data_IF_364242154227
#
_entry.id   IF_364242154227
#
_cell.length_a   1.000
_cell.length_b   1.000
_cell.length_c   1.000
_cell.angle_alpha   90.00
_cell.angle_beta   90.00
_cell.angle_gamma   90.00
#
_symmetry.space_group_name_H-M   'P 1'
#
loop_
_entity.id
_entity.type
_entity.pdbx_description
1 polymer ?
#
# COMPACT_ATOMS: atom_id res chain seq x y z
N UNK A 1 9.47 24.04 16.12
CA UNK A 1 8.84 22.73 16.60
C UNK A 1 7.85 21.73 17.43
N UNK A 2 6.63 22.34 17.07
CA UNK A 2 5.63 22.40 18.25
C UNK A 2 4.66 21.00 17.76
N UNK A 3 5.35 20.16 18.46
CA UNK A 3 4.41 18.89 18.98
C UNK A 3 2.67 19.51 19.04
N UNK A 4 2.17 19.45 18.06
CA UNK A 4 0.99 19.39 17.95
C UNK A 4 0.55 17.92 18.33
N UNK A 5 0.65 17.80 19.52
CA UNK A 5 0.04 17.03 20.66
C UNK A 5 -1.01 16.45 20.01
N UNK A 6 -1.92 15.83 19.53
CA UNK A 6 -2.92 15.30 18.71
C UNK A 6 -3.16 14.32 20.01
N UNK A 7 -3.96 14.74 20.82
CA UNK A 7 -4.24 13.31 22.29
C UNK A 7 -4.81 12.09 21.07
N UNK A 8 -4.13 11.19 21.68
CA UNK A 8 -4.55 9.97 20.99
C UNK A 8 -5.49 9.89 21.22
N UNK A 9 -7.36 9.46 20.47
CA UNK A 9 -8.55 8.85 21.08
C UNK A 9 -8.35 8.01 21.91
N UNK A 10 -9.79 8.77 23.02
CA UNK A 10 -10.10 7.63 24.05
C UNK A 10 -10.99 6.62 23.68
N UNK A 11 -11.55 5.59 24.33
CA UNK A 11 -12.16 4.54 24.17
C UNK A 11 -13.21 4.86 24.30
N UNK A 12 -13.77 5.86 24.35
CA UNK A 12 -14.98 6.93 24.06
C UNK A 12 -15.14 7.16 22.95
N UNK A 13 -14.29 8.18 22.39
CA UNK A 13 -13.93 8.25 21.06
C UNK A 13 -13.85 7.38 20.04
N UNK A 14 -13.29 5.94 20.68
CA UNK A 14 -13.55 4.96 19.33
C UNK A 14 -14.92 4.29 19.24
N UNK A 15 -15.63 4.09 20.34
CA UNK A 15 -17.06 3.79 20.15
C UNK A 15 -18.21 4.84 19.77
N UNK A 16 -17.53 5.94 19.73
CA UNK A 16 -18.47 7.46 19.19
C UNK A 16 -18.10 7.46 17.40
N UNK A 17 -16.81 7.13 17.04
CA UNK A 17 -16.15 7.11 15.79
C UNK A 17 -16.51 6.64 15.27
N UNK A 18 -15.96 4.91 15.58
CA UNK A 18 -16.55 3.48 14.48
C UNK A 18 -17.74 4.01 13.85
N UNK A 19 -18.04 3.44 12.32
CA UNK A 19 -18.96 3.49 11.45
C UNK A 19 -18.67 2.36 10.60
N UNK A 20 -19.65 1.85 10.18
CA UNK A 20 -19.63 0.66 9.21
C UNK A 20 -18.91 0.84 8.15
N UNK A 21 -18.94 2.04 7.49
CA UNK A 21 -18.16 2.93 6.57
C UNK A 21 -16.84 2.85 6.50
N UNK A 22 -16.19 3.13 7.70
CA UNK A 22 -15.00 2.77 7.44
C UNK A 22 -14.43 1.83 7.94
N UNK A 23 -14.97 0.95 8.72
CA UNK A 23 -14.64 -1.20 9.13
C UNK A 23 -14.43 -1.44 7.62
N UNK A 24 -15.55 -1.17 6.75
CA UNK A 24 -16.00 -1.83 5.60
C UNK A 24 -14.66 -1.39 4.36
N UNK A 25 -14.36 0.24 4.44
CA UNK A 25 -12.70 0.81 3.97
C UNK A 25 -11.93 0.25 4.08
N UNK A 26 -11.73 -0.44 5.71
CA UNK A 26 -10.11 -0.77 6.23
C UNK A 26 -10.29 -2.07 5.57
N UNK A 27 -11.38 -2.82 5.40
CA UNK A 27 -11.66 -4.67 5.04
C UNK A 27 -11.25 -4.43 3.72
N UNK A 28 -11.63 -3.88 2.40
CA UNK A 28 -11.61 -3.54 1.14
C UNK A 28 -10.21 -3.12 1.14
N UNK A 29 -9.25 -2.07 1.94
CA UNK A 29 -7.58 -2.04 2.16
C UNK A 29 -7.42 -3.08 1.86
N UNK A 30 -7.40 -4.24 2.87
CA UNK A 30 -6.86 -5.22 3.26
C UNK A 30 -7.06 -6.21 2.17
N UNK A 31 -8.14 -6.28 1.59
CA UNK A 31 -8.27 -7.61 0.46
C UNK A 31 -7.29 -7.12 -0.56
N UNK A 32 -7.54 -5.90 -1.05
CA UNK A 32 -6.84 -5.44 -2.15
C UNK A 32 -5.19 -5.33 -2.00
N UNK A 33 -5.21 -5.00 -0.59
CA UNK A 33 -3.19 -4.90 -0.84
C UNK A 33 -3.01 -6.29 -0.45
N UNK A 34 -3.29 -7.39 0.10
CA UNK A 34 -3.02 -8.96 0.75
C UNK A 34 -3.07 -9.16 -0.96
N UNK A 35 -4.26 -9.53 -1.68
CA UNK A 35 -4.41 -10.38 -2.44
C UNK A 35 -3.78 -9.93 -3.73
N UNK A 36 -3.33 -8.56 -3.92
CA UNK A 36 -2.68 -7.71 -5.07
C UNK A 36 -1.76 -8.42 -5.31
N UNK A 37 -0.75 -8.98 -4.28
CA UNK A 37 0.85 -9.02 -4.20
C UNK A 37 1.03 -10.58 -2.98
N UNK A 38 0.28 -10.89 -2.54
CA UNK A 38 0.48 -12.18 -2.12
C UNK A 38 1.12 -13.45 -2.99
N UNK A 39 1.04 -13.59 -3.72
CA UNK A 39 0.96 -14.46 -4.92
C UNK A 39 2.59 -14.26 -5.09
N UNK A 40 3.21 -13.08 -4.87
CA UNK A 40 4.86 -12.92 -5.38
C UNK A 40 5.30 -13.38 -4.29
N UNK A 41 4.59 -12.88 -2.84
CA UNK A 41 5.23 -13.41 -1.56
C UNK A 41 5.80 -14.99 -1.86
N UNK A 42 4.98 -15.70 -2.34
CA UNK A 42 4.64 -17.41 -2.32
C UNK A 42 5.76 -17.46 -3.69
N UNK A 43 5.70 -17.13 -4.95
CA UNK A 43 6.64 -17.41 -5.84
C UNK A 43 7.87 -17.14 -5.50
N UNK A 44 8.60 -15.87 -4.16
CA UNK A 44 9.40 -15.53 -4.06
C UNK A 44 10.33 -16.28 -3.27
N UNK A 45 9.08 -16.80 -1.94
CA UNK A 45 9.42 -18.03 -1.26
C UNK A 45 9.78 -19.44 -1.56
N UNK A 46 9.06 -19.77 -2.65
CA UNK A 46 9.29 -20.98 -3.77
C UNK A 46 10.78 -20.59 -4.33
N UNK A 47 10.89 -19.56 -4.98
CA UNK A 47 12.10 -19.38 -5.82
C UNK A 47 13.28 -19.66 -4.85
N UNK A 48 13.24 -18.55 -4.15
CA UNK A 48 14.22 -18.96 -2.55
C UNK A 48 14.26 -20.30 -2.11
N UNK A 49 13.11 -21.21 -2.33
CA UNK A 49 13.43 -22.59 -1.47
C UNK A 49 13.23 -22.69 -0.26
N UNK A 50 12.62 -21.58 -0.02
CA UNK A 50 11.84 -21.99 1.56
C UNK A 50 11.03 -22.95 2.24
N UNK A 51 11.57 -23.22 3.17
CA UNK A 51 10.24 -24.67 4.09
C UNK A 51 8.95 -23.77 4.05
N UNK A 52 8.26 -24.13 4.39
CA UNK A 52 6.18 -23.91 4.47
C UNK A 52 6.21 -23.26 6.11
N UNK A 53 7.29 -23.55 7.05
CA UNK A 53 7.30 -23.05 7.95
C UNK A 53 8.12 -21.38 7.83
N UNK A 54 8.98 -21.52 7.13
CA UNK A 54 9.70 -20.10 6.82
C UNK A 54 9.01 -19.39 6.11
N UNK A 55 8.14 -19.88 4.89
CA UNK A 55 7.07 -18.77 4.52
C UNK A 55 6.04 -18.53 4.97
N UNK A 56 5.15 -19.30 5.84
CA UNK A 56 4.75 -19.12 7.08
C UNK A 56 5.05 -17.55 8.16
N UNK A 57 6.10 -18.12 8.43
CA UNK A 57 7.20 -17.01 9.06
C UNK A 57 6.93 -15.69 8.56
N UNK A 58 7.12 -15.60 7.15
CA UNK A 58 7.68 -14.54 6.50
C UNK A 58 6.03 -13.64 6.79
N UNK A 59 5.13 -14.44 6.15
CA UNK A 59 3.86 -14.08 5.93
C UNK A 59 3.27 -13.45 7.61
N UNK A 60 3.31 -14.20 8.59
CA UNK A 60 2.93 -13.67 9.72
C UNK A 60 3.59 -12.38 9.87
N UNK A 61 5.06 -12.79 10.57
CA UNK A 61 5.89 -11.28 10.83
C UNK A 61 5.93 -10.11 9.90
N UNK A 62 5.41 -10.07 8.29
CA UNK A 62 5.09 -8.66 7.65
C UNK A 62 3.53 -8.11 8.26
N UNK A 63 2.41 -9.06 8.18
CA UNK A 63 1.31 -8.81 8.49
C UNK A 63 1.07 -7.83 9.86
N UNK A 64 2.16 -8.98 11.02
CA UNK A 64 1.78 -8.37 12.25
C UNK A 64 2.77 -7.20 12.30
N UNK A 65 3.84 -6.72 11.44
CA UNK A 65 4.39 -5.65 11.83
C UNK A 65 3.48 -3.98 10.57
N UNK A 66 3.23 -4.40 9.76
CA UNK A 66 1.55 -3.76 9.07
C UNK A 66 0.63 -3.62 10.39
N UNK A 67 0.14 -4.36 10.82
CA UNK A 67 -0.98 -4.38 11.68
C UNK A 67 -0.53 -3.30 12.95
N UNK A 68 1.13 -3.77 13.84
CA UNK A 68 1.48 -2.81 14.69
C UNK A 68 1.82 -1.36 14.19
N UNK A 69 2.09 -1.41 13.56
CA UNK A 69 3.12 0.50 12.73
C UNK A 69 1.43 0.87 12.45
N UNK A 70 0.88 0.12 11.31
CA UNK A 70 -0.50 0.95 10.90
C UNK A 70 -1.65 1.26 12.16
N UNK A 71 -1.64 0.02 13.43
CA UNK A 71 -2.55 0.60 13.90
C UNK A 71 -2.33 1.56 14.79
N UNK A 72 -0.75 1.67 15.52
CA UNK A 72 -0.02 2.64 16.48
C UNK A 72 -0.33 3.93 15.67
N UNK A 73 0.23 4.25 14.42
CA UNK A 73 0.31 5.36 13.55
C UNK A 73 -1.03 6.13 13.87
N UNK A 74 -2.31 5.34 13.08
CA UNK A 74 -3.50 5.72 13.19
C UNK A 74 -4.31 6.08 14.46
N UNK A 75 -3.93 5.49 15.49
CA UNK A 75 -4.67 5.87 16.54
C UNK A 75 -3.50 7.57 17.33
N UNK A 76 -2.40 7.39 17.27
CA UNK A 76 -1.71 8.37 17.69
C UNK A 76 -2.06 9.45 16.71
N UNK A 77 -2.08 9.79 15.51
CA UNK A 77 -2.10 10.90 14.73
C UNK A 77 -3.62 11.07 14.40
N UNK A 78 -4.88 10.14 14.71
CA UNK A 78 -6.11 10.61 14.58
C UNK A 78 -6.18 10.63 12.80
N UNK A 79 -5.41 10.08 12.27
CA UNK A 79 -5.46 9.93 10.79
C UNK A 79 -5.16 8.39 10.06
N UNK A 80 -5.85 8.37 8.95
CA UNK A 80 -6.28 7.32 8.32
C UNK A 80 -4.80 6.18 7.92
N UNK A 81 -3.93 6.23 8.61
CA UNK A 81 -2.14 5.76 7.94
C UNK A 81 -2.38 4.61 8.00
N UNK A 82 -2.61 3.84 6.96
CA UNK A 82 -2.15 2.60 6.40
C UNK A 82 -0.78 2.14 6.01
N UNK A 83 -0.55 1.05 6.59
CA UNK A 83 0.69 0.38 6.62
C UNK A 83 0.57 -0.63 5.41
N UNK A 84 1.96 -1.23 4.55
CA UNK A 84 1.85 -2.54 3.57
C UNK A 84 3.27 -3.13 3.48
N UNK A 85 3.52 -3.41 3.08
CA UNK A 85 4.88 -4.31 2.43
C UNK A 85 5.86 -3.23 1.08
N UNK A 86 6.54 -3.39 1.07
CA UNK A 86 7.05 -3.16 0.01
C UNK A 86 7.31 -4.07 -1.08
N UNK A 87 5.79 -3.79 -2.60
CA UNK A 87 5.99 -4.54 -3.74
C UNK A 87 6.43 -4.59 -4.69
N UNK A 88 7.63 -3.35 -4.84
CA UNK A 88 8.76 -3.59 -6.03
C UNK A 88 9.83 -4.06 -5.09
N UNK A 89 9.98 -3.94 -3.62
CA UNK A 89 11.04 -4.61 -2.83
C UNK A 89 10.71 -6.33 -2.97
N UNK A 90 9.63 -6.42 -2.82
CA UNK A 90 9.20 -8.53 -3.18
C UNK A 90 9.43 -8.66 -4.53
N UNK A 91 9.07 -7.64 -5.92
CA UNK A 91 9.44 -8.31 -7.02
C UNK A 91 11.05 -8.35 -6.91
N UNK A 92 11.78 -7.58 -6.22
CA UNK A 92 13.54 -7.57 -6.33
C UNK A 92 13.90 -8.55 -5.40
N UNK A 93 13.16 -9.27 -4.21
CA UNK A 93 13.69 -10.02 -3.89
C UNK A 93 13.26 -11.52 -4.37
N UNK A 94 12.40 -11.93 -5.22
CA UNK A 94 12.28 -12.67 -6.27
C UNK A 94 13.54 -12.81 -7.61
N UNK A 95 13.79 -11.36 -7.87
CA UNK A 95 14.86 -11.99 -8.60
C UNK A 95 16.59 -11.96 -8.19
N UNK A 96 16.16 -11.52 -6.88
CA UNK A 96 17.62 -11.92 -6.07
C UNK A 96 17.50 -13.44 -5.69
N UNK A 97 16.34 -14.22 -5.62
CA UNK A 97 16.35 -15.23 -4.60
C UNK A 97 16.95 -16.57 -4.93
N UNK A 98 17.22 -16.50 -6.10
CA UNK A 98 18.29 -18.01 -6.28
C UNK A 98 19.98 -17.39 -6.44
N UNK A 99 20.20 -15.91 -5.70
CA UNK A 99 21.74 -15.44 -5.77
C UNK A 99 22.05 -15.12 -4.00
N UNK A 100 21.09 -15.33 -3.46
CA UNK A 100 20.84 -14.68 -2.26
C UNK A 100 19.96 -16.26 -1.26
N UNK A 101 20.98 -16.64 -0.17
CA UNK A 101 20.49 -17.29 0.84
C UNK A 101 19.90 -16.50 1.97
N UNK A 102 18.85 -17.38 2.65
CA UNK A 102 17.80 -16.74 3.24
C UNK A 102 18.31 -15.55 4.56
N UNK A 103 19.84 -16.25 5.15
CA UNK A 103 20.12 -15.36 6.24
C UNK A 103 20.76 -14.55 5.57
N UNK A 104 21.35 -14.22 3.91
CA UNK A 104 21.65 -13.18 3.26
C UNK A 104 20.60 -11.89 2.97
N UNK A 105 19.49 -12.45 2.95
CA UNK A 105 18.59 -11.63 2.28
C UNK A 105 18.14 -11.11 3.87
N UNK A 106 17.79 -11.72 4.95
CA UNK A 106 17.89 -11.44 6.31
C UNK A 106 18.84 -10.43 6.56
N UNK A 107 19.80 -10.61 6.21
CA UNK A 107 21.06 -9.09 6.35
C UNK A 107 20.63 -8.01 5.96
N UNK A 108 20.59 -8.16 4.65
CA UNK A 108 20.17 -7.26 3.51
C UNK A 108 18.59 -6.21 3.62
N UNK A 109 17.46 -7.08 4.58
CA UNK A 109 16.43 -6.49 5.24
C UNK A 109 16.92 -6.23 6.03
N UNK A 110 17.27 -6.42 7.22
CA UNK A 110 17.99 -5.16 8.59
C UNK A 110 18.67 -4.08 8.27
N UNK A 111 19.89 -4.36 7.00
CA UNK A 111 20.03 -2.90 6.07
C UNK A 111 19.34 -2.24 6.32
N UNK A 112 18.83 -2.32 5.44
CA UNK A 112 17.39 -1.72 4.86
C UNK A 112 16.69 -1.04 5.71
N UNK A 113 16.25 -1.35 6.33
CA UNK A 113 15.29 -1.29 7.43
C UNK A 113 15.97 -0.11 7.92
N UNK A 114 17.43 -0.54 8.86
CA UNK A 114 18.40 0.21 9.74
C UNK A 114 18.54 1.75 8.60
N UNK A 115 18.85 1.72 7.29
CA UNK A 115 18.84 2.97 6.49
C UNK A 115 17.12 3.63 6.49
N UNK A 116 16.55 3.25 6.58
CA UNK A 116 15.12 3.79 6.36
C UNK A 116 14.72 4.51 7.57
N UNK A 117 14.96 3.70 8.65
CA UNK A 117 14.89 4.03 10.11
C UNK A 117 15.81 5.25 10.22
N UNK A 118 17.17 5.13 10.11
CA UNK A 118 17.67 6.21 10.27
C UNK A 118 18.09 7.33 9.21
N UNK A 119 17.11 7.61 8.17
CA UNK A 119 16.68 8.70 6.98
C UNK A 119 15.22 8.80 7.71
N UNK A 120 14.39 8.28 8.31
CA UNK A 120 13.34 8.85 9.11
C UNK A 120 13.68 9.60 10.31
N UNK A 121 14.61 9.46 11.16
CA UNK A 121 14.97 10.05 12.37
C UNK A 121 15.81 11.11 12.03
N UNK A 122 16.54 11.42 10.72
CA UNK A 122 17.24 12.49 10.64
C UNK A 122 16.01 13.62 9.95
N UNK A 123 15.21 13.08 9.83
CA UNK A 123 14.07 14.19 9.03
C UNK A 123 14.50 14.69 7.66
N UNK A 124 15.66 13.76 6.74
CA UNK A 124 15.97 13.70 5.71
C UNK A 124 14.85 13.69 4.36
N UNK A 125 14.27 12.65 4.64
CA UNK A 125 12.46 12.24 3.91
C UNK A 125 11.64 13.47 4.00
N UNK A 126 11.44 13.73 5.14
CA UNK A 126 10.65 14.79 5.21
C UNK A 126 10.59 16.37 4.94
N UNK A 127 12.10 16.59 4.54
CA UNK A 127 12.91 17.64 4.14
C UNK A 127 12.92 17.72 3.29
N UNK A 128 12.81 16.31 1.85
CA UNK A 128 13.09 16.37 0.82
C UNK A 128 11.33 16.59 0.23
N UNK A 129 10.72 15.78 1.21
CA UNK A 129 8.86 15.67 0.28
C UNK A 129 8.29 16.66 0.44
N UNK A 130 8.77 17.42 1.48
CA UNK A 130 8.11 18.81 1.81
C UNK A 130 8.60 20.02 1.04
N UNK A 131 8.83 19.69 0.03
CA UNK A 131 9.16 20.65 -1.25
C UNK A 131 8.58 20.55 -2.42
N UNK A 132 7.95 19.22 -2.51
CA UNK A 132 6.66 18.65 -3.53
C UNK A 132 5.79 19.34 -3.51
N UNK A 133 5.02 20.27 -4.72
CA UNK A 133 4.05 21.28 -4.59
C UNK A 133 3.06 20.54 -4.74
N UNK A 134 1.53 20.85 -4.05
CA UNK A 134 0.53 19.99 -3.53
C UNK A 134 0.21 19.53 -5.18
N UNK A 135 -0.02 20.10 -5.90
CA UNK A 135 -0.43 19.77 -7.54
C UNK A 135 0.10 18.39 -8.01
N UNK A 136 1.81 18.32 -7.70
CA UNK A 136 2.31 17.24 -8.21
C UNK A 136 2.39 16.03 -7.23
N UNK A 137 1.98 16.54 -6.23
CA UNK A 137 1.82 15.37 -4.67
C UNK A 137 0.12 14.51 -5.31
N UNK A 138 -0.82 14.99 -5.20
CA UNK A 138 -2.39 15.01 -6.08
C UNK A 138 -1.99 14.47 -7.58
N UNK A 139 -1.02 14.88 -8.46
CA UNK A 139 -0.47 13.95 -9.91
C UNK A 139 -0.14 12.66 -9.55
N UNK A 140 0.77 12.13 -8.23
CA UNK A 140 1.35 11.73 -8.03
C UNK A 140 0.81 10.12 -7.80
N UNK A 141 -0.61 10.72 -6.82
CA UNK A 141 -1.56 10.04 -6.47
C UNK A 141 -2.55 9.54 -7.56
N UNK A 142 -2.62 10.05 -8.15
CA UNK A 142 -3.52 10.12 -9.37
C UNK A 142 -2.96 9.13 -10.47
N UNK A 143 -1.66 9.45 -10.59
CA UNK A 143 -1.00 8.41 -11.66
C UNK A 143 -0.69 7.32 -11.43
N UNK A 144 -0.57 7.28 -9.82
CA UNK A 144 -0.51 5.53 -9.04
C UNK A 144 -1.63 4.97 -9.10
N UNK A 145 -3.08 5.54 -9.38
CA UNK A 145 -4.18 4.87 -8.72
C UNK A 145 -4.81 4.47 -10.76
N UNK A 146 -4.70 5.52 -11.21
CA UNK A 146 -4.62 5.07 -13.04
C UNK A 146 -4.74 3.65 -13.40
N UNK A 147 -3.88 3.00 -13.69
CA UNK A 147 -3.75 2.14 -13.82
C UNK A 147 -4.66 0.68 -13.21
N UNK A 148 -4.94 0.91 -11.76
CA UNK A 148 -6.11 -0.46 -11.31
C UNK A 148 -7.36 0.04 -11.88
N UNK A 149 -7.84 1.31 -11.87
CA UNK A 149 -8.58 1.75 -12.67
C UNK A 149 -9.08 1.62 -13.88
N UNK A 150 -8.07 1.24 -14.80
CA UNK A 150 -7.79 0.81 -15.96
C UNK A 150 -7.99 -0.99 -15.85
N UNK A 151 -7.58 -1.07 -15.33
CA UNK A 151 -6.91 -2.84 -15.15
C UNK A 151 -8.58 -3.71 -14.42
N UNK A 152 -10.06 -2.84 -13.74
CA UNK A 152 -10.80 -3.58 -13.57
C UNK A 152 -11.62 -3.41 -15.10
N UNK A 153 -11.66 -2.43 -16.08
CA UNK A 153 -11.97 -2.80 -17.08
C UNK A 153 -11.43 -3.29 -18.25
N UNK A 154 -9.90 -3.77 -17.95
CA UNK A 154 -9.02 -4.44 -19.35
C UNK A 154 -9.44 -6.47 -18.62
N UNK A 155 -9.73 -6.29 -17.64
CA UNK A 155 -10.04 -7.77 -17.39
C UNK A 155 -11.39 -7.90 -17.59
N UNK A 156 -12.32 -7.59 -18.06
CA UNK A 156 -13.72 -7.47 -18.49
C UNK A 156 -13.71 -8.79 -19.48
N UNK A 157 -12.74 -8.98 -20.42
CA UNK A 157 -13.13 -9.89 -21.57
C UNK A 157 -12.47 -11.29 -20.62
N UNK A 158 -11.23 -11.27 -20.12
CA UNK A 158 -11.33 -12.41 -19.57
C UNK A 158 -11.68 -13.17 -18.56
N UNK A 159 -13.11 -12.25 -17.65
CA UNK A 159 -13.86 -13.05 -16.78
C UNK A 159 -15.51 -12.07 -17.19
N UNK A 160 -15.96 -11.96 -18.07
CA UNK A 160 -17.16 -11.10 -18.52
C UNK A 160 -17.87 -11.35 -17.41
N UNK A 161 -18.79 -12.62 -17.14
CA UNK A 161 -19.49 -12.50 -15.97
C UNK A 161 -19.37 -12.31 -15.00
N UNK A 162 -18.31 -12.90 -14.05
CA UNK A 162 -17.70 -11.57 -13.17
C UNK A 162 -17.36 -10.49 -12.59
N UNK A 163 -16.61 -10.12 -13.93
CA UNK A 163 -16.00 -8.39 -13.80
C UNK A 163 -17.63 -7.89 -13.98
N UNK A 164 -18.67 -7.88 -15.53
CA UNK A 164 -19.64 -7.24 -15.58
C UNK A 164 -20.39 -7.31 -14.25
N UNK A 165 -20.73 -8.62 -13.11
CA UNK A 165 -21.54 -8.59 -12.02
C UNK A 165 -20.75 -7.05 -11.18
N UNK A 166 -19.38 -7.23 -11.08
CA UNK A 166 -18.95 -6.43 -9.72
C UNK A 166 -18.96 -4.81 -10.58
N UNK A 167 -18.83 -4.96 -11.92
CA UNK A 167 -19.13 -3.38 -12.96
C UNK A 167 -20.53 -3.48 -12.34
N UNK A 168 -21.40 -3.68 -12.60
CA UNK A 168 -22.86 -3.90 -12.71
C UNK A 168 -23.63 -3.53 -11.07
N UNK A 169 -22.77 -3.97 -10.37
CA UNK A 169 -23.28 -3.72 -8.51
C UNK A 169 -22.26 -2.52 -8.24
N UNK A 170 -21.37 -2.19 -8.95
CA UNK A 170 -20.81 -0.81 -8.43
C UNK A 170 -21.70 0.24 -9.24
N UNK A 171 -22.09 0.57 -10.34
CA UNK A 171 -22.83 1.26 -11.29
C UNK A 171 -23.90 1.74 -10.24
N UNK A 172 -25.09 0.41 -9.94
CA UNK A 172 -26.28 0.88 -9.23
C UNK A 172 -26.02 1.21 -7.54
N UNK A 173 -24.59 0.42 -7.16
CA UNK A 173 -24.26 1.26 -6.04
C UNK A 173 -24.25 2.97 -6.18
N UNK A 174 -23.47 2.97 -7.28
CA UNK A 174 -22.89 4.58 -7.29
C UNK A 174 -24.41 5.39 -7.72
N UNK A 175 -25.49 5.23 -7.93
CA UNK A 175 -26.58 5.71 -8.37
C UNK A 175 -27.51 5.75 -7.11
N UNK A 176 -27.96 4.84 -6.20
CA UNK A 176 -28.71 4.45 -4.99
C UNK A 176 -28.01 4.76 -4.07
N UNK A 177 -26.51 4.00 -3.75
CA UNK A 177 -25.80 4.51 -2.12
C UNK A 177 -24.47 4.37 -2.51
N UNK A 178 -24.15 5.62 -2.93
CA UNK A 178 -22.91 5.82 -3.27
C UNK A 178 -21.25 5.53 -2.33
N UNK A 179 -21.67 5.25 -1.14
CA UNK A 179 -20.59 5.31 -0.15
C UNK A 179 -20.46 3.34 0.13
N UNK A 180 -21.80 2.94 -0.47
CA UNK A 180 -22.18 1.23 -0.76
C UNK A 180 -21.59 0.38 -2.09
N UNK A 181 -21.06 1.49 -3.01
CA UNK A 181 -21.10 1.32 -4.34
C UNK A 181 -19.62 0.19 -4.19
N UNK A 182 -18.67 -0.52 -3.37
CA UNK A 182 -17.38 -0.77 -3.70
C UNK A 182 -17.93 -2.27 -2.98
N UNK A 183 -19.13 -1.78 -1.89
CA UNK A 183 -19.47 -3.04 -1.18
C UNK A 183 -20.40 -3.85 -1.80
N UNK A 184 -21.52 -3.14 -2.72
CA UNK A 184 -22.17 -4.16 -4.03
C UNK A 184 -21.59 -4.90 -4.88
N UNK A 185 -20.53 -3.92 -5.36
CA UNK A 185 -19.12 -4.66 -6.33
C UNK A 185 -18.86 -6.13 -5.71
N UNK A 186 -18.43 -5.53 -4.44
CA UNK A 186 -17.77 -7.28 -4.08
C UNK A 186 -18.86 -8.15 -3.68
N UNK A 187 -19.91 -8.28 -2.86
CA UNK A 187 -20.99 -8.62 -2.90
C UNK A 187 -21.22 -9.35 -4.10
N UNK A 188 -21.71 -8.82 -5.77
CA UNK A 188 -21.71 -9.25 -6.63
C UNK A 188 -20.42 -10.24 -7.03
N UNK A 189 -19.38 -9.76 -7.06
CA UNK A 189 -18.23 -10.45 -7.33
C UNK A 189 -18.40 -12.44 -6.82
N UNK A 190 -18.48 -11.96 -5.38
CA UNK A 190 -18.57 -13.38 -4.37
C UNK A 190 -19.26 -13.82 -4.56
N UNK A 191 -20.58 -13.64 -5.34
CA UNK A 191 -21.88 -14.63 -5.28
C UNK A 191 -21.79 -14.95 -6.86
N UNK A 192 -20.83 -14.42 -7.93
CA UNK A 192 -20.78 -15.02 -8.82
C UNK A 192 -19.76 -16.28 -8.93
N UNK A 193 -18.55 -15.53 -7.99
CA UNK A 193 -17.13 -16.70 -7.74
C UNK A 193 -17.85 -17.66 -7.44
N UNK A 194 -18.86 -17.64 -6.31
CA UNK A 194 -19.42 -18.82 -5.50
C UNK A 194 -20.06 -19.75 -6.75
N UNK A 195 -21.15 -18.95 -7.06
CA UNK A 195 -22.03 -19.88 -7.85
C UNK A 195 -21.50 -20.45 -9.34
N UNK A 196 -20.20 -20.08 -9.76
CA UNK A 196 -19.78 -20.54 -11.12
C UNK A 196 -18.21 -21.72 -10.14
N UNK A 197 -18.44 -21.81 -9.35
CA UNK A 197 -17.27 -22.61 -8.91
C UNK A 197 -15.90 -22.16 -8.92
N UNK A 198 -15.38 -20.72 -8.93
CA UNK A 198 -14.19 -19.96 -9.47
C UNK A 198 -13.82 -19.95 -8.08
N UNK A 199 -14.17 -20.38 -6.94
CA UNK A 199 -13.16 -20.51 -5.54
C UNK A 199 -12.69 -21.48 -5.38
N UNK A 200 -11.56 -21.48 -5.34
CA UNK A 200 -10.46 -22.40 -5.61
C UNK A 200 -10.14 -23.02 -4.06
N UNK A 201 -9.98 -24.18 -4.17
CA UNK A 201 -9.73 -25.14 -2.41
C UNK A 201 -8.45 -24.25 -1.92
N UNK A 202 -8.67 -24.15 -0.69
CA UNK A 202 -7.54 -23.53 0.40
C UNK A 202 -6.81 -24.83 0.48
N UNK A 203 -5.82 -24.75 0.10
CA UNK A 203 -4.51 -26.11 0.66
C UNK A 203 -3.32 -25.76 1.56
N UNK A 204 -2.99 -25.79 2.63
CA UNK A 204 -1.78 -25.94 3.28
C UNK A 204 -1.32 -26.25 4.50
N UNK A 205 -0.27 -26.28 5.19
CA UNK A 205 0.56 -27.10 6.02
C UNK A 205 0.15 -26.31 7.23
N UNK A 206 -0.98 -25.87 7.49
CA UNK A 206 -1.41 -25.47 9.04
C UNK A 206 -2.90 -23.91 9.02
N UNK A 207 -3.00 -24.04 9.69
CA UNK A 207 -3.89 -22.90 10.09
C UNK A 207 -3.22 -21.50 10.44
N UNK A 208 -2.32 -21.76 11.43
CA UNK A 208 -1.65 -20.68 12.30
C UNK A 208 -0.20 -20.18 11.78
N UNK A 209 -0.30 -18.69 12.08
CA UNK A 209 1.33 -18.34 11.54
C UNK A 209 2.01 -18.79 12.44
N UNK A 210 3.25 -19.53 12.07
CA UNK A 210 4.83 -19.59 13.05
C UNK A 210 5.69 -18.80 12.97
N UNK A 211 6.43 -18.25 14.02
CA UNK A 211 7.60 -17.93 13.93
C UNK A 211 8.95 -18.85 14.29
N UNK A 212 9.59 -18.27 12.84
CA UNK A 212 11.32 -18.52 12.58
C UNK A 212 11.82 -17.96 12.53
N UNK A 213 13.01 -17.85 13.79
CA UNK A 213 13.74 -17.03 13.73
C UNK A 213 14.78 -17.48 12.79
N UNK A 214 15.65 -16.61 12.33
CA UNK A 214 17.08 -17.22 11.18
C UNK A 214 17.84 -16.13 11.22
N UNK A 215 18.89 -16.61 11.75
CA UNK A 215 20.26 -15.68 12.59
C UNK A 215 20.47 -14.93 10.87
N UNK A 216 20.53 -13.80 10.89
CA UNK A 216 21.16 -12.76 9.89
C UNK A 216 22.58 -13.21 9.10
N UNK A 217 23.14 -13.17 8.09
CA UNK A 217 24.11 -13.21 7.35
C UNK A 217 24.36 -11.90 6.53
N UNK A 218 25.61 -10.93 7.13
CA UNK A 218 25.97 -9.88 6.58
C UNK A 218 26.58 -10.12 4.85
N UNK A 219 26.38 -9.69 3.77
CA UNK A 219 27.33 -9.74 2.81
C UNK A 219 27.43 -8.64 1.53
N UNK A 220 28.51 -8.36 1.55
CA UNK A 220 28.87 -6.80 0.48
C UNK A 220 27.79 -7.27 -0.38
N UNK A 221 27.58 -8.36 -1.65
CA UNK A 221 26.47 -8.77 -2.28
C UNK A 221 25.14 -8.07 -1.89
N UNK A 222 24.57 -8.83 -0.56
CA UNK A 222 23.52 -8.57 0.02
C UNK A 222 22.83 -6.82 0.17
N UNK A 223 24.06 -6.53 0.52
CA UNK A 223 24.16 -5.03 0.64
C UNK A 223 23.85 -4.39 -0.60
N UNK A 224 24.51 -4.75 -1.28
CA UNK A 224 24.26 -4.05 -3.01
C UNK A 224 23.70 -4.19 -4.10
N UNK A 225 22.90 -5.53 -3.72
CA UNK A 225 22.09 -6.09 -4.91
C UNK A 225 20.57 -5.81 -4.37
N UNK A 226 20.38 -5.89 -3.01
CA UNK A 226 19.30 -6.04 -2.33
C UNK A 226 18.86 -4.80 -1.62
N UNK A 227 19.75 -4.45 -0.57
CA UNK A 227 19.62 -3.87 0.64
C UNK A 227 19.49 -2.22 -0.10
N UNK A 228 20.26 -1.69 -0.46
CA UNK A 228 20.49 -0.39 -1.01
C UNK A 228 19.12 -0.16 -2.33
N UNK A 229 18.53 -1.00 -3.33
CA UNK A 229 17.95 -0.99 -4.37
C UNK A 229 16.32 -1.22 -3.54
N UNK A 230 16.53 -1.97 -2.45
CA UNK A 230 15.06 -2.07 -1.71
C UNK A 230 14.71 -0.78 -0.92
N UNK A 231 16.29 -0.22 -0.20
CA UNK A 231 15.69 0.90 1.01
C UNK A 231 15.12 2.36 -0.30
N UNK A 232 16.01 2.26 -1.23
CA UNK A 232 15.36 3.28 -2.57
C UNK A 232 14.35 2.74 -2.95
N UNK A 233 13.74 1.71 -3.61
CA UNK A 233 12.56 1.53 -4.06
C UNK A 233 11.07 1.68 -3.03
N UNK A 234 11.48 1.36 -1.94
CA UNK A 234 10.38 1.59 -0.57
C UNK A 234 10.62 3.32 -0.60
N UNK A 235 11.36 4.10 -0.01
CA UNK A 235 10.78 5.27 -0.07
C UNK A 235 10.56 5.77 -1.30
N UNK A 236 10.75 5.47 -2.54
CA UNK A 236 10.33 6.11 -3.84
C UNK A 236 9.54 6.01 -4.08
N UNK A 237 8.87 4.49 -4.23
CA UNK A 237 7.20 3.86 -5.00
C UNK A 237 6.76 3.45 -3.47
N UNK A 238 6.93 3.70 -2.24
CA UNK A 238 5.66 3.28 -1.68
C UNK A 238 5.54 5.03 -0.48
N UNK A 239 6.50 4.66 0.58
CA UNK A 239 6.44 6.08 1.24
C UNK A 239 6.50 7.52 0.76
N UNK A 240 7.03 7.60 -0.36
CA UNK A 240 6.83 9.50 -1.21
C UNK A 240 5.18 9.26 -1.67
N UNK A 241 4.30 8.26 -2.25
CA UNK A 241 3.18 8.42 -2.84
C UNK A 241 2.25 8.27 -1.48
N UNK A 242 2.56 7.03 -0.42
CA UNK A 242 1.94 7.15 0.90
C UNK A 242 1.62 8.35 1.58
N UNK A 243 2.78 9.41 1.97
CA UNK A 243 2.60 10.69 2.15
C UNK A 243 1.61 11.72 1.54
N UNK A 244 2.09 11.74 0.10
CA UNK A 244 1.43 12.41 -0.73
C UNK A 244 -0.34 11.93 -0.61
N UNK A 245 -0.92 10.74 -0.38
CA UNK A 245 -2.32 10.63 -0.17
C UNK A 245 -2.75 11.06 1.10
N UNK A 246 -1.48 11.13 2.49
CA UNK A 246 -1.69 11.87 3.30
C UNK A 246 -2.70 13.06 3.12
N UNK A 247 -1.54 13.87 2.51
CA UNK A 247 -1.61 15.45 1.81
C UNK A 247 -2.91 15.45 1.68
N UNK A 248 -3.12 14.66 0.24
CA UNK A 248 -3.96 15.13 -0.90
C UNK A 248 -5.70 15.33 -0.16
N UNK A 249 -5.64 14.22 0.71
CA UNK A 249 -6.94 13.72 2.02
C UNK A 249 -6.90 15.15 2.86
N UNK A 250 -5.76 15.61 3.32
CA UNK A 250 -6.33 17.00 4.20
C UNK A 250 -5.61 16.52 5.31
N UNK A 251 -4.97 15.64 4.86
CA UNK A 251 -3.93 14.77 6.63
C UNK A 251 -2.67 15.54 6.31
N UNK A 252 -2.24 16.33 6.21
CA UNK A 252 -1.20 17.34 5.91
C UNK A 252 -0.52 17.39 7.08
N UNK A 253 -1.04 17.64 8.29
CA UNK A 253 -0.66 17.85 9.64
C UNK A 253 0.14 16.50 10.34
N UNK A 254 0.16 15.47 9.34
CA UNK A 254 0.54 14.44 10.20
C UNK A 254 2.19 14.66 9.65
N UNK A 255 3.48 14.62 10.70
CA UNK A 255 4.56 14.79 10.65
C UNK A 255 4.83 13.54 9.91
N UNK A 256 5.70 13.65 9.26
CA UNK A 256 6.17 12.46 8.19
C UNK A 256 7.46 11.76 8.33
N UNK A 257 8.35 12.27 9.02
CA UNK A 257 9.71 11.25 10.04
C UNK A 257 9.19 10.59 10.62
N UNK A 258 8.34 10.60 11.92
CA UNK A 258 7.56 9.19 12.81
C UNK A 258 6.95 7.96 12.18
N UNK A 259 6.59 8.57 10.47
CA UNK A 259 5.74 7.55 9.96
C UNK A 259 6.94 6.61 9.55
N UNK A 260 7.96 7.42 8.64
CA UNK A 260 9.38 6.50 8.03
C UNK A 260 10.05 5.80 9.15
N UNK A 261 10.33 6.61 10.34
CA UNK A 261 11.26 5.73 11.17
C UNK A 261 10.41 4.65 11.93
N UNK A 262 8.84 4.86 11.93
CA UNK A 262 8.24 3.50 12.68
C UNK A 262 8.15 2.52 12.07
N UNK A 263 8.02 2.83 10.54
CA UNK A 263 7.75 1.68 9.18
C UNK A 263 9.15 1.26 9.37
N UNK A 264 10.10 1.58 9.82
CA UNK A 264 11.36 1.32 9.46
C UNK A 264 12.11 0.38 10.77
N UNK A 265 11.59 0.63 11.77
CA UNK A 265 11.88 0.08 13.32
C UNK A 265 10.87 -1.23 13.41
N UNK A 266 9.55 -1.43 13.05
CA UNK A 266 9.02 -2.24 12.83
C UNK A 266 9.15 -3.17 11.78
N UNK A 267 10.21 -2.87 10.69
CA UNK A 267 10.66 -3.87 9.96
C UNK A 267 12.11 -4.45 10.81
N UNK A 268 12.85 -3.69 11.22
CA UNK A 268 14.23 -3.95 11.70
C UNK A 268 13.85 -5.37 12.87
N UNK A 269 12.72 -5.43 13.58
CA UNK A 269 12.10 -6.14 14.88
C UNK A 269 11.60 -7.39 14.07
N UNK A 270 11.25 -6.81 12.87
CA UNK A 270 10.36 -8.83 11.92
C UNK A 270 11.09 -9.14 11.09
N UNK A 271 12.70 -8.71 10.44
CA UNK A 271 13.15 -9.04 9.74
C UNK A 271 13.47 -9.99 9.64
N UNK A 272 14.25 -10.59 11.32
CA UNK A 272 15.12 -12.07 11.74
C UNK A 272 13.55 -13.03 11.65
N UNK A 273 12.74 -12.57 11.42
CA UNK A 273 11.74 -13.75 10.80
C UNK A 273 11.14 -13.86 9.43
N UNK A 274 11.87 -13.42 8.97
CA UNK A 274 11.79 -12.98 7.17
C UNK A 274 10.77 -11.95 6.40
N UNK A 275 10.33 -11.28 7.27
CA UNK A 275 9.51 -10.12 6.68
C UNK A 275 10.73 -9.07 6.01
N UNK A 276 10.70 -8.64 5.15
CA UNK A 276 11.95 -8.01 4.30
C UNK A 276 11.23 -6.38 4.59
N UNK A 277 10.65 -6.07 4.32
CA UNK A 277 10.04 -4.02 4.85
C UNK A 277 8.32 -3.60 5.22
N UNK A 278 7.99 -2.91 6.20
CA UNK A 278 7.27 -2.16 6.17
C UNK A 278 7.05 -0.99 5.37
N UNK A 279 6.32 -0.27 5.10
CA UNK A 279 6.34 0.83 4.58
C UNK A 279 4.47 1.46 4.91
N UNK A 280 4.26 3.15 4.49
CA UNK A 280 3.61 3.48 4.00
C UNK A 280 2.81 2.51 3.04
N UNK A 281 1.15 2.83 2.68
CA UNK A 281 0.68 2.19 1.87
C UNK A 281 0.39 3.39 1.01
N UNK A 282 1.18 2.96 -0.33
CA UNK A 282 0.65 4.09 -1.77
C UNK A 282 -0.69 3.96 -2.20
N UNK A 283 -1.49 2.75 -2.33
CA UNK A 283 -2.58 3.07 -3.55
C UNK A 283 -3.62 2.53 -2.21
N UNK A 284 -3.62 1.28 -0.89
CA UNK A 284 -4.99 1.19 0.02
C UNK A 284 -4.89 2.71 1.19
N UNK A 285 -4.09 3.15 1.05
CA UNK A 285 -4.14 4.61 1.99
C UNK A 285 -5.14 5.28 1.11
N UNK A 286 -5.28 5.35 -0.10
CA UNK A 286 -6.26 6.33 -0.86
C UNK A 286 -7.99 5.65 -0.20
N UNK A 287 -8.28 4.65 -0.36
CA UNK A 287 -9.62 4.20 0.55
C UNK A 287 -10.18 4.42 1.59
N UNK A 288 -9.11 3.98 2.69
CA UNK A 288 -8.84 4.09 4.19
C UNK A 288 -9.56 6.25 4.40
N UNK A 289 -8.43 7.08 3.17
CA UNK A 289 -8.67 8.41 3.70
C UNK A 289 -10.09 8.97 2.70
N UNK A 290 -10.19 8.45 1.42
CA UNK A 290 -11.45 8.51 1.42
C UNK A 290 -12.92 9.26 1.73
N UNK A 291 -13.94 9.68 0.83
CA UNK A 291 -14.91 9.96 1.67
C UNK A 291 -15.67 9.22 2.10
N UNK A 292 -15.66 8.19 0.93
CA UNK A 292 -16.18 7.01 0.98
C UNK A 292 -15.86 6.42 2.26
N UNK A 293 -14.70 6.19 3.19
CA UNK A 293 -14.42 5.77 4.58
C UNK A 293 -15.27 6.04 5.45
N UNK A 294 -15.44 7.98 5.25
CA UNK A 294 -16.30 8.26 6.61
C UNK A 294 -16.51 10.03 5.72
N UNK A 295 -18.03 10.63 5.62
CA UNK A 295 -17.42 11.79 5.83
C UNK A 295 -17.01 12.66 6.42
N UNK A 296 -17.13 12.83 7.72
CA UNK A 296 -16.27 13.63 8.37
C UNK A 296 -14.89 12.97 8.49
N UNK A 297 -13.85 13.88 8.05
CA UNK A 297 -12.15 13.61 7.82
C UNK A 297 -11.51 13.03 9.49
N UNK A 298 -12.02 13.74 10.76
CA UNK A 298 -11.86 13.32 11.95
C UNK A 298 -12.32 11.83 12.44
N UNK A 299 -12.98 10.90 11.24
CA UNK A 299 -13.62 9.59 12.07
C UNK A 299 -13.20 8.56 10.79
N UNK A 300 -12.05 9.06 9.91
CA UNK A 300 -11.55 8.59 9.03
C UNK A 300 -9.98 7.19 9.54
N UNK A 301 -9.91 7.61 10.14
CA UNK A 301 -8.73 7.12 11.12
C UNK A 301 -9.61 5.82 11.64
N UNK A 302 -10.34 5.83 11.63
CA UNK A 302 -10.95 3.98 11.81
C UNK A 302 -10.63 3.29 11.29
N UNK A 303 -10.89 3.66 9.93
CA UNK A 303 -10.47 2.44 8.91
C UNK A 303 -9.25 2.50 8.74
N UNK A 304 -7.90 2.53 8.98
CA UNK A 304 -6.52 2.72 9.64
C UNK A 304 -6.58 1.54 10.75
N UNK A 305 -7.58 1.98 11.28
CA UNK A 305 -7.29 0.72 12.79
C UNK A 305 -8.20 -0.71 12.19
N UNK A 306 -9.22 -0.50 11.67
CA UNK A 306 -9.83 -1.20 11.01
C UNK A 306 -8.55 -2.54 9.79
N UNK A 307 -8.39 -1.57 9.15
CA UNK A 307 -7.13 -2.02 8.38
C UNK A 307 -6.08 -3.19 8.91
N UNK A 308 -5.66 -2.38 10.26
CA UNK A 308 -4.43 -3.51 11.01
C UNK A 308 -5.21 -4.17 11.74
N UNK A 309 -6.49 -4.40 12.25
CA UNK A 309 -7.31 -5.39 12.90
C UNK A 309 -7.19 -6.36 11.76
N UNK A 310 -7.66 -6.39 10.68
CA UNK A 310 -7.56 -7.25 9.77
C UNK A 310 -6.43 -7.79 9.05
N UNK A 311 -5.02 -7.19 9.12
CA UNK A 311 -4.34 -7.75 8.57
C UNK A 311 -3.59 -8.37 9.76
N UNK A 312 -3.66 -8.19 11.09
CA UNK A 312 -3.76 -9.14 12.49
C UNK A 312 -4.73 -10.39 12.25
N UNK A 313 -5.47 -10.28 11.81
CA UNK A 313 -6.42 -11.56 11.48
C UNK A 313 -5.61 -12.06 10.65
N UNK A 314 -5.31 -11.67 9.19
CA UNK A 314 -4.73 -12.77 8.12
C UNK A 314 -3.11 -13.32 8.68
N UNK A 315 -2.60 -11.71 9.62
CA UNK A 315 -1.23 -12.80 10.57
C UNK A 315 -1.31 -13.84 10.90
N UNK A 316 -2.58 -13.54 11.92
CA UNK A 316 -2.72 -15.05 13.05
C UNK A 316 -3.23 -16.38 12.25
N UNK A 317 -3.79 -15.78 10.94
CA UNK A 317 -4.20 -17.24 9.86
C UNK A 317 -3.48 -17.43 8.89
N UNK A 318 -2.04 -16.77 8.67
CA UNK A 318 -1.04 -16.94 8.12
C UNK A 318 -0.91 -18.39 7.25
N UNK A 319 -0.06 -19.41 7.72
CA UNK A 319 -0.65 -20.85 7.63
C UNK A 319 -1.54 -21.03 6.55
N UNK A 320 -3.34 -20.24 6.70
CA UNK A 320 -3.87 -20.66 6.02
C UNK A 320 -3.96 -20.07 4.55
N UNK A 321 -3.64 -18.24 5.36
CA UNK A 321 -3.60 -17.23 3.96
C UNK A 321 -2.87 -17.60 2.46
N UNK A 322 -1.61 -18.72 3.28
CA UNK A 322 -0.23 -19.24 2.39
C UNK A 322 -1.11 -20.20 1.08
N UNK A 323 -1.90 -20.96 2.07
CA UNK A 323 -2.76 -21.89 1.09
C UNK A 323 -4.19 -21.57 0.35
N UNK A 324 -4.29 -20.13 0.58
CA UNK A 324 -5.87 -19.46 0.16
C UNK A 324 -4.75 -18.57 -1.11
N UNK A 325 -4.05 -18.30 -1.14
CA UNK A 325 -3.43 -17.38 -2.99
C UNK A 325 -3.64 -17.78 -3.96
N UNK A 326 -4.24 -19.36 -4.01
CA UNK A 326 -5.06 -18.94 -5.43
C UNK A 326 -6.73 -19.51 -5.28
N UNK A 327 -6.90 -19.44 -4.35
CA UNK A 327 -8.93 -19.31 -4.35
C UNK A 327 -9.42 -17.98 -4.84
N UNK A 328 -8.74 -17.05 -4.65
CA UNK A 328 -9.40 -15.93 -5.48
C UNK A 328 -8.90 -15.63 -6.91
N UNK A 329 -10.02 -15.27 -7.91
CA UNK A 329 -9.70 -14.84 -9.19
C UNK A 329 -8.87 -13.48 -9.60
N UNK A 330 -7.56 -13.48 -10.35
CA UNK A 330 -7.23 -12.79 -10.34
C UNK A 330 -8.09 -11.37 -10.91
N UNK A 331 -8.67 -11.61 -11.79
CA UNK A 331 -10.13 -10.67 -12.33
C UNK A 331 -10.54 -10.39 -11.26
N UNK A 332 -11.35 -10.95 -10.10
CA UNK A 332 -11.82 -10.30 -9.20
C UNK A 332 -11.09 -9.37 -8.40
N UNK A 333 -9.81 -9.22 -8.16
CA UNK A 333 -9.18 -8.55 -7.73
C UNK A 333 -8.74 -7.47 -8.20
N UNK A 334 -8.85 -7.50 -9.09
CA UNK A 334 -8.47 -6.40 -10.51
C UNK A 334 -9.48 -5.73 -10.46
N UNK A 335 -10.72 -6.24 -10.70
CA UNK A 335 -11.80 -5.34 -10.51
C UNK A 335 -12.10 -4.68 -9.22
N UNK A 336 -12.83 -5.53 -8.22
CA UNK A 336 -12.17 -4.94 -6.63
C UNK A 336 -11.49 -3.34 -6.56
N UNK A 337 -10.01 -3.89 -6.89
CA UNK A 337 -9.07 -2.66 -6.80
C UNK A 337 -9.38 -1.58 -7.39
N UNK A 338 -9.52 -1.80 -8.83
CA UNK A 338 -10.16 -0.47 -9.76
C UNK A 338 -11.46 0.37 -9.73
N UNK A 339 -12.27 -0.50 -9.32
CA UNK A 339 -13.31 -0.16 -8.64
C UNK A 339 -13.57 0.78 -7.81
N UNK A 340 -13.06 0.37 -6.43
CA UNK A 340 -12.57 0.98 -4.87
C UNK A 340 -11.58 1.76 -5.29
N UNK A 341 -10.72 2.55 -6.24
CA UNK A 341 -9.97 3.36 -6.49
C UNK A 341 -10.04 5.04 -7.17
N UNK A 342 -11.77 4.17 -8.10
CA UNK A 342 -11.96 5.10 -9.56
C UNK A 342 -12.11 6.43 -8.51
N UNK A 343 -13.09 6.63 -8.03
CA UNK A 343 -13.46 7.70 -6.97
C UNK A 343 -12.03 8.61 -6.77
N UNK A 344 -11.30 8.16 -5.45
CA UNK A 344 -9.81 8.86 -5.68
C UNK A 344 -9.13 9.03 -6.88
N UNK A 345 -9.39 8.39 -7.58
CA UNK A 345 -8.54 8.53 -8.61
C UNK A 345 -9.02 10.07 -9.22
N UNK A 346 -10.22 9.90 -9.77
CA UNK A 346 -11.37 11.16 -10.60
C UNK A 346 -10.55 12.62 -9.52
N UNK A 347 -10.33 12.37 -7.78
CA UNK A 347 -10.61 13.06 -7.07
C UNK A 347 -8.91 14.27 -7.69
N UNK A 348 -8.52 12.86 -7.81
CA UNK A 348 -6.56 13.44 -7.09
C UNK A 348 -6.55 14.21 -8.67
N UNK A 349 -6.65 13.52 -9.81
CA UNK A 349 -6.97 14.39 -10.85
C UNK A 349 -7.32 15.72 -11.04
N UNK A 350 -8.70 15.88 -10.48
CA UNK A 350 -9.30 17.16 -10.71
C UNK A 350 -8.19 18.00 -9.53
N UNK A 351 -7.84 17.49 -8.24
CA UNK A 351 -6.90 18.47 -7.29
C UNK A 351 -5.58 18.36 -8.15
N UNK A 352 -5.11 17.71 -8.98
CA UNK A 352 -3.51 17.87 -9.61
C UNK A 352 -3.72 19.22 -10.96
N UNK A 353 -5.01 19.30 -11.22
CA UNK A 353 -5.00 19.88 -12.93
C UNK A 353 -5.52 21.43 -12.26
N UNK A 354 -6.06 21.42 -11.07
CA UNK A 354 -6.74 22.51 -10.91
C UNK A 354 -5.86 24.09 -10.83
N UNK A 355 -4.61 24.08 -10.67
CA UNK A 355 -3.69 25.48 -10.12
C UNK A 355 -3.23 25.27 -11.66
N UNK A 356 -3.52 26.28 -12.50
CA UNK A 356 -2.99 26.73 -13.87
C UNK A 356 -1.67 27.01 -14.42
N UNK A 357 -0.58 27.25 -12.91
CA UNK A 357 0.76 27.70 -12.66
C UNK A 357 1.40 25.75 -12.82
N UNK A 358 0.58 25.21 -12.25
CA UNK A 358 1.60 23.74 -12.58
C UNK A 358 0.60 22.84 -13.04
N UNK A 359 -0.65 22.91 -13.94
CA UNK A 359 -1.24 22.18 -14.72
C UNK A 359 -0.45 21.24 -16.03
N UNK A 360 0.17 22.02 -16.33
CA UNK A 360 1.29 21.17 -17.21
C UNK A 360 2.10 20.03 -16.75
N UNK A 361 2.79 20.42 -15.63
CA UNK A 361 4.07 19.91 -14.68
C UNK A 361 2.89 18.72 -14.16
N UNK A 362 2.23 18.73 -13.31
CA UNK A 362 1.25 18.02 -13.01
C UNK A 362 0.40 16.86 -13.66
N UNK A 363 0.32 17.25 -15.14
CA UNK A 363 -0.59 16.28 -16.31
C UNK A 363 0.91 15.75 -16.64
N UNK A 364 2.13 15.86 -16.95
CA UNK A 364 3.86 14.96 -16.98
C UNK A 364 4.01 14.31 -16.05
N UNK A 365 3.65 15.11 -14.00
CA UNK A 365 3.68 13.75 -13.54
C UNK A 365 2.73 12.87 -13.19
N UNK A 366 1.41 12.71 -13.63
CA UNK A 366 0.27 12.07 -14.11
C UNK A 366 0.62 10.82 -14.80
N UNK A 367 1.03 11.50 -16.12
CA UNK A 367 1.32 10.54 -17.36
C UNK A 367 2.83 9.80 -17.36
N UNK A 368 3.80 10.14 -16.25
CA UNK A 368 5.10 9.18 -16.39
C UNK A 368 4.57 8.72 -15.28
N UNK A 369 4.02 8.84 -13.85
CA UNK A 369 3.70 7.75 -13.20
C UNK A 369 2.70 6.98 -13.56
N UNK A 370 1.79 7.28 -14.26
CA UNK A 370 0.80 6.27 -14.69
C UNK A 370 1.46 5.24 -15.80
N UNK A 371 2.35 5.30 -16.65
CA UNK A 371 2.81 4.53 -17.63
C UNK A 371 3.79 3.54 -17.01
N UNK A 372 3.89 3.54 -15.43
CA UNK A 372 4.78 2.51 -15.14
C UNK A 372 6.00 2.29 -15.27
N UNK A 373 6.65 3.06 -16.19
CA UNK A 373 8.38 3.45 -16.49
C UNK A 373 9.41 2.89 -15.12
N UNK A 374 10.50 2.04 -15.21
CA UNK A 374 11.19 2.12 -14.49
C UNK A 374 12.35 2.27 -15.50
N UNK A 375 12.94 3.39 -14.64
CA UNK A 375 14.75 3.77 -15.26
C UNK A 375 15.60 3.62 -14.27
N UNK A 376 16.82 3.59 -14.62
CA UNK A 376 17.77 3.45 -13.85
C UNK A 376 17.43 3.29 -12.13
N UNK A 377 16.75 2.06 -11.89
CA UNK A 377 16.51 1.51 -10.78
C UNK A 377 15.07 2.07 -9.63
N UNK A 378 14.72 3.06 -10.36
CA UNK A 378 13.80 4.02 -9.43
C UNK A 378 12.45 3.48 -10.68
N UNK A 379 11.17 3.58 -9.87
CA UNK A 379 10.48 3.34 -10.11
C UNK A 379 9.20 4.87 -10.84
N UNK A 380 8.30 4.76 -11.96
CA UNK A 380 7.46 6.11 -12.29
C UNK A 380 7.14 6.99 -11.45
N UNK A 381 7.08 6.52 -10.14
CA UNK A 381 6.79 7.58 -9.28
C UNK A 381 7.30 8.83 -9.11
N UNK A 382 8.63 8.52 -9.26
CA UNK A 382 10.07 9.50 -8.51
C UNK A 382 10.19 9.91 -10.33
N UNK A 383 10.13 9.44 -11.01
CA UNK A 383 10.44 9.97 -12.23
C UNK A 383 9.23 11.44 -12.55
N UNK A 384 8.24 10.81 -12.49
CA UNK A 384 6.95 11.64 -12.63
C UNK A 384 7.40 13.07 -11.25
N UNK A 385 7.68 12.89 -10.24
CA UNK A 385 7.78 13.87 -9.29
C UNK A 385 8.90 14.90 -10.37
N UNK A 386 10.05 13.92 -10.44
CA UNK A 386 11.32 14.80 -11.32
C UNK A 386 10.76 15.55 -12.26
N UNK A 387 10.40 14.99 -13.27
CA UNK A 387 10.20 15.48 -14.45
C UNK A 387 8.71 16.50 -14.66
N UNK A 388 8.06 16.07 -14.12
CA UNK A 388 7.20 17.30 -13.38
C UNK A 388 7.27 18.50 -12.86
N UNK A 389 8.19 17.95 -11.82
CA UNK A 389 8.69 19.18 -10.98
C UNK A 389 9.69 20.46 -12.01
N UNK A 390 10.32 19.23 -12.44
CA UNK A 390 11.32 19.91 -13.27
C UNK A 390 11.13 20.99 -14.15
N UNK A 391 9.86 20.45 -14.87
CA UNK A 391 8.92 21.45 -15.59
C UNK A 391 8.48 22.44 -14.85
N UNK A 392 7.65 22.44 -13.95
CA UNK A 392 6.98 23.53 -13.13
C UNK A 392 7.89 24.82 -12.68
N UNK A 393 9.02 24.18 -11.82
CA UNK A 393 9.85 24.90 -11.27
C UNK A 393 10.59 25.54 -12.38
N UNK A 394 10.79 25.34 -13.86
CA UNK A 394 11.00 26.31 -14.72
C UNK A 394 10.04 27.12 -15.46
N UNK A 395 8.89 26.49 -15.95
CA UNK A 395 7.89 27.49 -16.11
C UNK A 395 7.63 28.58 -15.26
N UNK A 396 7.74 28.63 -13.73
CA UNK A 396 7.70 29.84 -13.13
C UNK A 396 8.76 30.37 -12.93
N UNK A 397 9.98 30.27 -13.10
CA UNK A 397 10.97 30.96 -13.55
C UNK A 397 11.59 31.69 -14.62
N UNK A 398 10.53 31.28 -15.31
CA UNK A 398 10.02 31.71 -16.87
C UNK A 398 8.75 33.27 -16.90
N UNK A 399 8.21 33.14 -15.66
CA UNK A 399 6.85 33.67 -16.09
C UNK A 399 6.77 34.97 -14.93
N UNK A 400 7.55 35.01 -13.81
CA UNK A 400 7.89 35.63 -12.86
C UNK A 400 9.91 36.33 -12.97
#
# INVERSE_FOLDING_TARGET
MSELLLSPPTLSDLKRDVSFSAVLAGFIAVLVGAASSIGLVIAAAQAAHLSPAQTSSWIFSVYISIAVSGWLLSWRYRAPILTAWTTPGLALIATQASALTLPEMIGAYLISAALITAIGISGAFERITARIPGPLAAALLAGVLIPFVISAFKVLPTAPLLVGAMIGGFLIGRVLAPRYAVLLSLLAGVAVAVLTGQVGAAGGAGVFGTLVFTAPHFTLHGLLSLALPMTLLTLASQNLPGVAVLRTFGYGRVPTSPLIWSTGLTSLLSAPFGAHTTNLAAITAAIGAGEESHPDPARRYMAGLSCAFFYLLLGIFAGWVAGAVGAVPPAFIAALAGLALLGTATNSLVSALGEADWREAAAVTVFVTASGLSWWGLGSAVWGVVLGGALGWGLRRRNG
#
